data_IF_576675040217
#
_entry.id   IF_576675040217
#
_cell.length_a   1.000
_cell.length_b   1.000
_cell.length_c   1.000
_cell.angle_alpha   90.00
_cell.angle_beta   90.00
_cell.angle_gamma   90.00
#
_symmetry.space_group_name_H-M   'P 1'
#
loop_
_entity.id
_entity.type
_entity.pdbx_description
1 polymer ?
#
# COMPACT_ATOMS: atom_id res chain seq x y z
N UNK A 1 -59.10 -71.25 34.65
CA UNK A 1 -58.91 -70.56 33.51
C UNK A 1 -58.47 -69.10 34.00
N UNK A 2 -56.90 -68.75 33.68
CA UNK A 2 -56.51 -67.29 33.72
C UNK A 2 -56.01 -66.78 32.27
N UNK A 3 -56.54 -66.33 31.94
CA UNK A 3 -56.51 -64.92 30.49
C UNK A 3 -54.86 -64.51 30.99
N UNK A 4 -53.83 -64.09 30.52
CA UNK A 4 -52.28 -63.60 30.43
C UNK A 4 -52.89 -62.53 29.11
N UNK A 5 -53.21 -61.26 29.63
CA UNK A 5 -52.63 -60.20 28.60
C UNK A 5 -51.53 -59.60 28.28
N UNK A 6 -50.97 -59.81 27.07
CA UNK A 6 -49.36 -59.16 26.81
C UNK A 6 -49.56 -58.19 26.22
N UNK A 7 -49.05 -57.01 27.16
CA UNK A 7 -48.91 -55.34 26.79
C UNK A 7 -47.64 -55.39 25.74
N UNK A 8 -47.32 -55.48 24.75
CA UNK A 8 -46.31 -54.48 23.57
C UNK A 8 -46.10 -53.55 24.22
N UNK A 9 -45.00 -53.23 24.64
CA UNK A 9 -44.58 -51.70 24.94
C UNK A 9 -43.85 -51.23 23.37
N UNK A 10 -44.66 -50.30 22.67
CA UNK A 10 -43.79 -49.81 21.53
C UNK A 10 -42.85 -48.55 21.67
N UNK A 11 -41.25 -48.91 22.02
CA UNK A 11 -40.79 -47.53 22.12
C UNK A 11 -40.54 -47.26 20.89
N UNK A 12 -40.66 -45.65 20.85
CA UNK A 12 -40.28 -44.92 19.23
C UNK A 12 -39.28 -43.92 19.93
N UNK A 13 -38.08 -44.67 19.62
CA UNK A 13 -36.74 -43.96 19.72
C UNK A 13 -36.78 -42.76 18.85
N UNK A 14 -37.04 -41.59 18.89
CA UNK A 14 -37.22 -40.14 18.49
C UNK A 14 -35.11 -40.21 18.25
N UNK A 15 -34.86 -40.58 16.91
CA UNK A 15 -33.69 -39.69 16.89
C UNK A 15 -33.78 -38.34 16.82
N UNK A 16 -33.36 -37.29 17.90
CA UNK A 16 -32.97 -36.15 17.95
C UNK A 16 -31.46 -35.85 17.24
N UNK A 17 -31.20 -35.69 16.12
CA UNK A 17 -30.53 -35.24 15.16
C UNK A 17 -30.31 -33.88 15.67
N UNK A 18 -29.18 -33.63 16.59
CA UNK A 18 -28.54 -32.26 16.71
C UNK A 18 -28.16 -31.85 15.70
N UNK A 19 -28.09 -31.04 15.02
CA UNK A 19 -27.21 -30.16 13.81
C UNK A 19 -26.40 -29.50 14.68
N UNK A 20 -25.02 -30.12 15.00
CA UNK A 20 -24.06 -28.91 15.41
C UNK A 20 -23.57 -27.95 14.31
N UNK A 21 -24.50 -26.45 14.65
CA UNK A 21 -23.96 -25.45 13.91
C UNK A 21 -22.48 -25.03 14.29
N UNK A 22 -21.66 -25.79 13.06
CA UNK A 22 -20.00 -25.60 13.32
C UNK A 22 -20.07 -24.02 13.11
N UNK A 23 -20.03 -23.33 14.34
CA UNK A 23 -19.34 -21.65 13.91
C UNK A 23 -18.15 -21.87 13.38
N UNK A 24 -18.14 -21.37 12.32
CA UNK A 24 -16.82 -20.73 11.61
C UNK A 24 -16.36 -20.39 12.62
N UNK A 25 -14.63 -20.53 12.51
CA UNK A 25 -13.72 -19.93 13.19
C UNK A 25 -13.62 -18.14 12.31
N UNK A 26 -13.70 -17.03 13.43
CA UNK A 26 -13.65 -15.78 12.90
C UNK A 26 -12.72 -15.55 11.85
N UNK A 27 -12.97 -14.75 10.33
CA UNK A 27 -11.75 -14.39 9.56
C UNK A 27 -11.29 -13.14 9.61
N UNK A 28 -10.22 -13.51 10.48
CA UNK A 28 -9.15 -11.99 10.51
C UNK A 28 -8.86 -11.11 9.29
N UNK A 29 -8.91 -9.85 9.16
CA UNK A 29 -8.10 -9.02 7.71
C UNK A 29 -7.81 -7.90 8.24
N UNK A 30 -6.47 -8.04 8.53
CA UNK A 30 -5.66 -7.03 9.06
C UNK A 30 -4.97 -6.37 7.93
N UNK A 31 -5.66 -4.85 7.46
CA UNK A 31 -5.04 -4.28 6.46
C UNK A 31 -3.63 -3.82 7.07
N UNK A 32 -2.71 -3.84 6.33
CA UNK A 32 -1.26 -2.94 6.47
C UNK A 32 -1.00 -1.72 5.74
N UNK A 33 -0.81 -0.38 6.23
CA UNK A 33 -0.63 0.24 5.26
C UNK A 33 0.54 1.44 5.49
N UNK A 34 0.53 2.26 6.13
CA UNK A 34 1.62 3.17 5.63
C UNK A 34 1.71 4.27 6.82
N UNK A 35 2.39 5.25 7.20
CA UNK A 35 1.99 6.21 8.03
C UNK A 35 0.48 7.10 8.13
N UNK A 36 -0.48 7.59 9.26
CA UNK A 36 -1.89 8.14 8.71
C UNK A 36 -1.59 9.05 7.97
N UNK A 37 -0.86 9.92 7.57
CA UNK A 37 -0.58 11.43 6.67
C UNK A 37 -0.07 10.81 5.12
N UNK A 38 -0.15 9.60 4.70
CA UNK A 38 -0.15 9.25 3.32
C UNK A 38 -1.92 8.83 3.12
N UNK A 39 -1.13 7.98 1.96
CA UNK A 39 -2.40 7.55 1.11
C UNK A 39 -3.05 6.27 1.01
N UNK A 40 -2.50 5.14 1.66
CA UNK A 40 -2.52 4.09 2.25
C UNK A 40 -3.01 3.81 3.57
N UNK A 41 -3.09 4.70 4.18
CA UNK A 41 -4.39 5.09 5.06
C UNK A 41 -5.64 4.95 5.33
N UNK A 42 -6.01 6.15 4.55
CA UNK A 42 -7.28 6.20 4.15
C UNK A 42 -7.89 5.28 3.66
N UNK A 43 -7.55 4.99 2.62
CA UNK A 43 -7.89 3.77 1.26
C UNK A 43 -7.43 2.39 2.42
N UNK A 44 -6.96 1.99 3.00
CA UNK A 44 -6.56 0.83 4.11
C UNK A 44 -8.36 0.55 5.21
N UNK A 45 -8.28 1.75 5.20
CA UNK A 45 -9.57 1.75 6.41
C UNK A 45 -11.23 2.01 5.75
N UNK A 46 -10.99 2.54 4.58
CA UNK A 46 -12.43 2.23 3.98
C UNK A 46 -11.95 0.46 2.96
N UNK A 47 -11.30 0.12 2.82
CA UNK A 47 -11.12 -1.48 2.79
C UNK A 47 -11.61 -2.42 3.50
N UNK A 48 -10.89 -2.01 4.76
CA UNK A 48 -11.31 -3.11 6.14
C UNK A 48 -12.66 -2.98 6.49
N UNK A 49 -13.22 -1.95 6.17
CA UNK A 49 -15.24 -1.07 6.69
C UNK A 49 -15.43 -1.75 5.70
N UNK A 50 -15.32 -2.04 4.28
CA UNK A 50 -16.21 -2.91 2.87
C UNK A 50 -16.12 -4.25 3.94
N UNK A 51 -15.06 -5.01 3.73
CA UNK A 51 -14.26 -5.93 4.21
C UNK A 51 -15.54 -6.41 5.87
N UNK A 52 -15.65 -5.99 6.46
CA UNK A 52 -16.18 -6.11 8.03
C UNK A 52 -18.08 -6.42 7.91
N UNK A 53 -17.83 -5.33 6.70
CA UNK A 53 -19.81 -5.36 6.14
C UNK A 53 -19.77 -6.40 5.18
N UNK A 54 -18.87 -6.77 4.71
CA UNK A 54 -18.94 -7.85 3.27
C UNK A 54 -18.86 -8.99 3.08
N UNK A 55 -18.03 -9.12 4.56
CA UNK A 55 -17.30 -10.92 4.79
C UNK A 55 -18.09 -10.97 5.65
N UNK A 56 -18.52 -12.34 5.77
CA UNK A 56 -19.34 -12.75 7.30
C UNK A 56 -18.51 -13.14 7.74
N UNK A 57 -19.33 -13.43 9.29
CA UNK A 57 -17.90 -13.20 10.33
C UNK A 57 -16.54 -13.04 10.62
N UNK A 58 -16.05 -11.86 9.44
CA UNK A 58 -15.02 -11.23 9.28
C UNK A 58 -14.55 -10.31 10.41
N UNK A 59 -13.16 -10.23 10.92
CA UNK A 59 -13.03 -9.66 11.81
C UNK A 59 -11.93 -8.59 11.43
N UNK A 60 -11.54 -7.11 11.12
CA UNK A 60 -11.43 -6.03 10.23
C UNK A 60 -10.40 -5.82 11.31
N UNK A 61 -9.21 -5.07 10.89
CA UNK A 61 -8.18 -4.24 11.25
C UNK A 61 -7.62 -3.58 10.72
N UNK A 62 -6.94 -2.39 10.84
CA UNK A 62 -6.12 -1.42 9.76
C UNK A 62 -5.14 -0.96 10.95
N UNK A 63 -3.48 -1.41 9.98
CA UNK A 63 -2.30 -1.00 10.93
C UNK A 63 -1.91 -0.04 9.97
N UNK A 64 -1.31 1.28 10.79
CA UNK A 64 -0.37 1.79 10.21
C UNK A 64 1.68 1.35 10.72
N UNK A 65 1.89 1.17 9.91
CA UNK A 65 3.14 0.58 9.68
C UNK A 65 4.37 1.95 9.16
N UNK A 66 5.74 1.39 8.48
CA UNK A 66 6.41 1.99 7.80
C UNK A 66 6.41 1.58 6.50
N UNK A 67 5.33 1.24 5.78
CA UNK A 67 4.59 0.54 4.77
C UNK A 67 5.85 -0.64 4.02
N UNK A 68 6.15 -0.43 2.72
CA UNK A 68 6.72 -1.78 1.75
C UNK A 68 7.71 -2.49 1.97
N UNK A 69 8.54 -2.35 2.59
CA UNK A 69 9.57 -3.15 3.21
C UNK A 69 8.88 -4.07 4.30
N UNK A 70 8.52 -3.44 5.61
CA UNK A 70 7.77 -3.96 6.46
C UNK A 70 6.28 -4.62 6.14
N UNK A 71 5.79 -4.00 5.23
CA UNK A 71 4.57 -4.69 5.32
C UNK A 71 4.65 -6.26 4.39
N UNK A 72 5.26 -6.34 3.52
CA UNK A 72 6.00 -7.44 2.80
C UNK A 72 6.60 -8.51 3.64
N UNK A 73 7.33 -8.17 4.74
CA UNK A 73 7.76 -9.13 5.83
C UNK A 73 6.41 -9.83 6.87
N UNK A 74 6.20 -8.45 7.15
CA UNK A 74 4.51 -9.07 8.04
C UNK A 74 3.90 -10.34 7.34
N UNK A 75 3.40 -9.76 6.09
CA UNK A 75 3.03 -10.71 5.08
C UNK A 75 3.25 -12.32 5.03
N UNK A 76 4.38 -12.39 4.45
CA UNK A 76 5.51 -13.36 4.50
C UNK A 76 5.61 -13.93 5.77
N UNK A 77 5.17 -13.51 6.71
CA UNK A 77 5.48 -13.77 8.74
C UNK A 77 3.59 -14.40 8.34
N UNK A 78 2.72 -13.63 8.02
CA UNK A 78 1.45 -13.95 8.49
C UNK A 78 0.68 -13.07 9.19
N UNK A 79 1.38 -11.98 9.58
CA UNK A 79 1.27 -11.25 10.32
C UNK A 79 0.64 -9.87 9.51
N UNK A 80 -0.59 -10.54 8.51
CA UNK A 80 -1.56 -9.45 7.94
C UNK A 80 -1.89 -10.50 6.82
N UNK A 81 -3.06 -9.73 6.41
CA UNK A 81 -3.88 -10.69 5.52
C UNK A 81 -3.96 -9.78 3.95
N UNK A 82 -3.47 -8.57 4.21
CA UNK A 82 -3.52 -7.26 2.90
C UNK A 82 -2.66 -6.38 3.35
N UNK A 83 -1.73 -5.92 1.98
CA UNK A 83 -0.91 -4.61 2.74
C UNK A 83 -1.22 -3.83 1.28
N UNK A 84 -0.60 -2.91 1.43
CA UNK A 84 -0.03 -2.14 0.31
C UNK A 84 1.27 -1.88 -0.15
N UNK A 85 1.71 -2.08 -0.54
CA UNK A 85 3.18 -1.99 -1.22
C UNK A 85 3.81 -1.53 -2.67
N UNK A 86 4.66 -0.79 -2.83
CA UNK A 86 5.50 -0.55 -4.18
C UNK A 86 5.75 -1.53 -4.57
N UNK A 87 5.40 -1.24 -6.16
CA UNK A 87 5.92 -2.66 -7.10
C UNK A 87 7.49 -2.95 -7.42
N UNK A 88 8.35 -1.67 -7.20
CA UNK A 88 9.36 -2.22 -7.29
C UNK A 88 9.72 -2.91 -5.74
N UNK A 89 9.47 -2.48 -4.67
CA UNK A 89 9.56 -3.18 -3.21
C UNK A 89 9.48 -5.03 -3.90
N UNK A 90 7.59 -4.92 -3.98
CA UNK A 90 7.24 -6.50 -4.27
C UNK A 90 8.18 -7.38 -5.07
N UNK A 91 8.75 -6.40 -6.19
CA UNK A 91 9.71 -7.38 -7.40
C UNK A 91 10.83 -7.95 -6.42
N UNK A 92 11.37 -6.35 -5.44
CA UNK A 92 12.70 -6.69 -4.37
C UNK A 92 12.75 -8.08 -3.75
N UNK A 93 11.43 -7.87 -2.63
CA UNK A 93 11.04 -8.95 -1.91
C UNK A 93 10.73 -10.00 -2.34
N UNK A 94 9.75 -10.62 -3.81
CA UNK A 94 9.73 -11.67 -4.56
C UNK A 94 11.32 -12.19 -5.02
N UNK A 95 12.60 -11.43 -4.85
CA UNK A 95 13.98 -11.92 -5.94
C UNK A 95 14.79 -12.51 -4.11
N UNK A 96 14.59 -11.64 -2.89
CA UNK A 96 15.32 -11.62 -1.96
C UNK A 96 15.93 -10.96 -2.62
N UNK A 97 16.16 -9.65 -2.32
CA UNK A 97 17.57 -8.19 -2.88
C UNK A 97 17.50 -7.76 -1.34
N UNK A 98 18.56 -8.56 -1.18
CA UNK A 98 19.33 -8.07 0.65
C UNK A 98 19.25 -6.42 1.12
N UNK A 99 19.87 -6.00 -0.11
CA UNK A 99 19.92 -4.59 0.32
C UNK A 99 18.66 -3.81 0.27
N UNK A 100 17.25 -4.13 -0.23
CA UNK A 100 16.18 -3.72 -0.44
C UNK A 100 15.52 -4.34 1.10
N UNK A 101 16.12 -4.96 1.62
CA UNK A 101 15.55 -5.50 3.07
C UNK A 101 15.09 -6.96 3.21
N UNK A 102 15.24 -7.71 2.26
CA UNK A 102 14.95 -8.71 2.21
C UNK A 102 15.74 -9.80 2.04
N UNK A 103 16.03 -10.48 3.43
CA UNK A 103 17.13 -11.29 3.37
C UNK A 103 16.88 -12.59 2.40
N UNK A 104 15.89 -13.15 2.35
CA UNK A 104 15.34 -14.31 1.50
C UNK A 104 14.35 -13.91 0.29
N UNK A 105 13.91 -14.51 -0.75
CA UNK A 105 12.85 -14.56 -1.64
C UNK A 105 11.54 -14.77 -0.53
N UNK A 106 10.95 -13.65 -0.71
CA UNK A 106 9.36 -13.94 -0.12
C UNK A 106 8.00 -14.75 -0.93
N UNK A 107 8.42 -16.15 -1.02
CA UNK A 107 7.88 -16.85 -1.79
C UNK A 107 6.09 -17.37 -1.33
N UNK A 108 5.87 -16.55 -0.19
CA UNK A 108 4.17 -16.41 0.31
C UNK A 108 3.28 -16.03 -0.37
N UNK A 109 3.91 -14.44 -0.80
CA UNK A 109 3.31 -13.31 -1.43
C UNK A 109 2.53 -13.50 -2.69
N UNK A 110 1.12 -13.07 -2.43
CA UNK A 110 0.57 -12.82 -3.47
C UNK A 110 -0.07 -11.65 -4.37
N UNK A 111 -0.62 -11.38 -5.12
CA UNK A 111 -0.96 -10.12 -5.48
C UNK A 111 -2.37 -10.07 -5.51
N UNK A 112 -3.13 -9.07 -5.32
CA UNK A 112 -4.28 -9.02 -5.65
C UNK A 112 -4.70 -7.96 -6.41
N UNK A 113 -4.39 -6.84 -6.54
CA UNK A 113 -4.32 -6.14 -7.41
C UNK A 113 -3.36 -4.93 -7.47
N UNK A 114 -2.76 -4.43 -8.83
CA UNK A 114 -2.19 -3.40 -9.06
C UNK A 114 -3.14 -1.95 -9.05
N UNK A 115 -3.18 -1.25 -8.07
CA UNK A 115 -4.00 0.19 -7.69
C UNK A 115 -3.69 1.46 -8.52
N UNK A 116 -3.53 2.71 -7.97
CA UNK A 116 -3.21 3.73 -8.37
C UNK A 116 -1.48 3.92 -8.40
N UNK A 117 -0.82 5.12 -9.06
CA UNK A 117 0.32 5.61 -9.40
C UNK A 117 0.70 6.41 -7.93
N UNK A 118 1.84 6.02 -7.77
CA UNK A 118 2.30 6.50 -6.27
C UNK A 118 3.70 7.66 -7.04
N UNK A 119 3.41 8.41 -6.82
CA UNK A 119 4.43 9.90 -7.21
C UNK A 119 5.31 9.88 -6.07
N UNK A 120 6.82 10.66 -6.71
CA UNK A 120 7.87 10.61 -6.09
C UNK A 120 7.94 12.21 -5.57
N UNK A 121 7.51 12.78 -4.40
CA UNK A 121 7.18 14.06 -4.20
C UNK A 121 8.61 14.87 -3.55
N UNK A 122 9.66 15.09 -4.09
CA UNK A 122 10.66 15.75 -3.60
C UNK A 122 10.05 17.14 -2.96
N UNK A 123 9.61 17.84 -1.46
CA UNK A 123 9.37 19.10 -1.47
C UNK A 123 10.63 20.18 -0.29
N UNK A 124 10.36 21.10 -0.67
CA UNK A 124 11.45 21.32 0.13
C UNK A 124 10.59 22.81 0.71
N UNK A 125 10.90 23.88 1.57
CA UNK A 125 11.15 24.56 2.32
C UNK A 125 11.02 26.13 0.96
N UNK A 126 11.03 26.96 0.61
CA UNK A 126 11.20 27.96 -0.71
C UNK A 126 12.19 28.53 -0.29
N UNK A 127 12.44 28.95 1.18
CA UNK A 127 12.84 29.78 1.30
C UNK A 127 14.35 29.18 1.58
N UNK A 128 14.85 28.11 1.57
CA UNK A 128 15.81 27.19 1.37
C UNK A 128 16.95 27.23 -0.39
N UNK A 129 16.06 27.74 -1.02
CA UNK A 129 16.73 27.92 -2.16
C UNK A 129 16.77 26.49 -3.21
N UNK A 130 16.63 25.65 -2.57
CA UNK A 130 16.30 23.91 -3.15
C UNK A 130 15.67 24.17 -4.61
N UNK A 131 15.62 23.92 -5.35
CA UNK A 131 14.50 24.10 -6.89
C UNK A 131 15.24 22.44 -7.22
N UNK A 132 16.08 22.29 -7.80
CA UNK A 132 16.85 21.03 -8.35
C UNK A 132 17.75 19.42 -7.33
N UNK A 133 17.66 19.01 -8.20
CA UNK A 133 18.08 17.52 -7.49
C UNK A 133 19.86 17.70 -6.73
N UNK A 134 20.13 18.81 -7.54
CA UNK A 134 21.96 19.46 -7.21
C UNK A 134 21.60 19.89 -6.15
N UNK A 135 20.85 20.90 -5.80
CA UNK A 135 20.71 21.84 -4.72
C UNK A 135 20.48 21.25 -3.48
N UNK A 136 20.35 19.50 -3.72
CA UNK A 136 19.86 18.89 -2.35
C UNK A 136 21.36 18.57 -1.44
N UNK A 137 22.30 19.18 -2.29
CA UNK A 137 23.87 18.89 -1.49
C UNK A 137 23.99 19.91 -0.62
N UNK A 138 24.54 19.18 0.83
CA UNK A 138 24.80 19.99 1.47
C UNK A 138 23.63 20.56 2.57
N UNK A 139 22.33 19.89 1.97
CA UNK A 139 20.79 20.56 2.82
C UNK A 139 20.65 19.04 3.49
N UNK A 140 19.60 19.50 4.22
CA UNK A 140 19.08 18.90 5.54
C UNK A 140 17.70 17.90 4.77
N UNK A 141 17.81 16.90 4.80
CA UNK A 141 16.82 15.67 3.68
C UNK A 141 16.04 14.87 4.44
N UNK A 142 14.97 14.54 4.80
CA UNK A 142 13.78 13.38 5.29
C UNK A 142 13.92 12.42 3.62
N UNK A 143 14.35 11.08 3.87
CA UNK A 143 13.99 10.00 2.94
C UNK A 143 12.99 9.05 2.66
N UNK A 144 11.75 9.35 3.99
CA UNK A 144 11.19 8.31 4.49
C UNK A 144 11.54 7.55 5.78
N UNK A 145 10.50 6.86 6.31
CA UNK A 145 10.97 6.02 7.68
C UNK A 145 12.05 4.22 6.98
N UNK A 146 12.86 4.26 8.22
CA UNK A 146 13.67 3.21 7.67
C UNK A 146 12.98 2.30 7.09
N UNK A 147 13.34 1.16 6.30
CA UNK A 147 12.74 0.00 5.82
C UNK A 147 11.62 0.36 5.39
N UNK A 148 11.10 1.61 4.79
CA UNK A 148 9.95 2.48 3.61
C UNK A 148 10.26 1.75 2.17
N UNK A 149 9.70 1.73 1.34
CA UNK A 149 9.80 1.62 -0.04
C UNK A 149 9.89 3.15 -0.53
N UNK A 150 9.76 4.35 0.26
CA UNK A 150 10.19 5.92 0.01
C UNK A 150 11.49 5.45 0.17
N UNK A 151 12.15 5.31 1.30
CA UNK A 151 13.58 4.74 1.44
C UNK A 151 14.02 4.52 -0.13
N UNK A 152 14.15 3.20 -0.15
CA UNK A 152 14.31 2.30 -1.56
C UNK A 152 14.61 3.57 -2.87
N UNK A 153 13.16 4.14 -2.99
CA UNK A 153 12.83 5.21 -3.75
C UNK A 153 13.76 6.60 -4.20
N UNK A 154 14.57 6.95 -2.98
CA UNK A 154 15.17 7.69 -2.73
C UNK A 154 16.65 7.38 -3.16
N UNK A 155 17.09 6.16 -2.27
CA UNK A 155 18.57 5.71 -3.18
C UNK A 155 18.32 5.66 -4.67
N UNK A 156 17.46 4.99 -5.35
CA UNK A 156 17.35 4.90 -6.44
C UNK A 156 17.33 5.80 -7.30
N UNK A 157 16.57 6.99 -6.68
CA UNK A 157 17.03 8.68 -7.75
C UNK A 157 18.21 9.36 -7.28
N UNK A 158 18.32 9.03 -6.20
CA UNK A 158 19.71 9.74 -6.12
C UNK A 158 21.00 9.31 -6.49
N UNK A 159 21.01 7.86 -6.68
CA UNK A 159 22.05 7.39 -7.75
C UNK A 159 21.76 7.47 -9.02
N UNK A 160 20.35 7.43 -9.68
CA UNK A 160 20.20 7.70 -11.05
C UNK A 160 20.42 9.25 -11.57
N UNK A 161 20.74 10.19 -10.49
CA UNK A 161 21.16 11.95 -10.37
C UNK A 161 22.41 12.01 -10.43
N UNK A 162 23.35 10.82 -9.98
CA UNK A 162 24.56 11.03 -9.19
C UNK A 162 24.76 11.75 -8.01
N UNK A 163 24.26 11.41 -7.19
CA UNK A 163 24.28 11.87 -5.65
C UNK A 163 23.91 10.62 -5.10
N UNK A 164 24.60 10.88 -3.73
CA UNK A 164 24.58 9.86 -2.30
C UNK A 164 23.99 10.62 -1.22
N UNK A 165 23.86 9.93 -0.55
CA UNK A 165 23.56 10.19 1.17
C UNK A 165 24.71 11.05 1.85
N UNK A 166 25.72 10.67 1.40
CA UNK A 166 27.30 11.55 1.86
C UNK A 166 27.13 12.99 0.90
N UNK A 167 26.54 13.34 -0.19
CA UNK A 167 26.74 14.52 -0.58
C UNK A 167 25.42 14.97 0.11
N UNK A 168 24.66 14.87 1.20
CA UNK A 168 23.83 15.73 1.90
C UNK A 168 24.36 15.89 2.83
N UNK A 169 23.76 17.65 3.79
CA UNK A 169 24.05 17.79 4.64
C UNK A 169 23.70 17.04 6.04
N UNK A 170 22.85 16.48 6.11
CA UNK A 170 22.24 15.56 6.93
C UNK A 170 21.00 14.92 6.13
N UNK A 171 21.09 13.40 6.44
CA UNK A 171 19.84 12.54 6.08
C UNK A 171 18.93 12.02 7.13
N UNK A 172 18.05 12.27 7.38
CA UNK A 172 16.65 11.96 8.31
C UNK A 172 15.92 10.56 7.58
N UNK A 173 15.67 9.60 8.30
CA UNK A 173 14.55 8.54 8.17
C UNK A 173 13.34 8.68 9.33
N UNK A 174 12.46 9.13 8.97
CA UNK A 174 11.64 10.03 9.16
C UNK A 174 10.01 9.91 8.69
N UNK A 175 9.13 9.53 9.35
CA UNK A 175 7.89 9.42 8.69
C UNK A 175 7.12 10.68 8.08
N UNK A 176 6.12 10.95 7.19
CA UNK A 176 5.68 11.96 6.92
C UNK A 176 5.65 12.98 7.34
N UNK A 177 4.93 12.77 8.42
CA UNK A 177 4.44 13.37 9.43
C UNK A 177 5.27 14.23 9.72
N UNK A 178 6.40 13.39 10.20
CA UNK A 178 7.57 13.75 11.30
C UNK A 178 8.65 14.74 10.69
N UNK A 179 8.70 14.52 9.02
CA UNK A 179 9.29 15.28 7.96
C UNK A 179 9.04 16.58 8.26
N UNK A 180 7.90 16.88 8.35
CA UNK A 180 6.69 17.82 7.81
C UNK A 180 6.37 18.73 9.21
N UNK A 181 6.87 18.21 10.07
CA UNK A 181 7.00 18.89 11.58
C UNK A 181 8.00 19.91 11.44
N UNK A 182 9.59 18.93 11.12
CA UNK A 182 10.99 18.97 11.26
C UNK A 182 11.25 20.34 10.23
N UNK A 183 10.07 20.36 8.79
CA UNK A 183 10.69 21.59 8.00
C UNK A 183 9.74 22.73 8.41
N UNK A 184 8.18 22.71 8.85
CA UNK A 184 7.80 23.55 9.60
C UNK A 184 8.50 24.18 10.77
N UNK A 185 9.64 23.74 11.25
CA UNK A 185 10.29 24.33 12.34
C UNK A 185 11.73 24.72 12.05
N UNK A 186 12.09 24.43 10.60
CA UNK A 186 12.90 24.71 10.37
C UNK A 186 14.48 23.37 10.32
N UNK A 187 14.23 22.50 11.26
CA UNK A 187 14.93 22.04 11.18
C UNK A 187 15.51 20.61 10.25
N UNK A 188 14.91 20.53 8.79
CA UNK A 188 14.87 20.16 7.53
C UNK A 188 14.71 21.26 6.67
N UNK A 189 15.02 21.13 5.55
CA UNK A 189 15.27 21.84 4.15
C UNK A 189 14.59 21.11 3.21
N UNK A 190 14.13 19.85 3.39
CA UNK A 190 13.67 19.18 2.09
C UNK A 190 13.26 17.43 2.79
N UNK A 191 11.89 17.00 1.82
CA UNK A 191 11.47 15.85 2.53
C UNK A 191 11.22 15.25 0.78
N UNK A 192 11.47 13.90 0.89
CA UNK A 192 11.01 12.76 -0.54
C UNK A 192 9.98 12.23 0.47
N UNK A 193 8.55 12.31 -0.63
CA UNK A 193 7.88 11.10 0.15
C UNK A 193 7.30 10.63 -1.44
N UNK A 194 7.51 9.47 -0.83
CA UNK A 194 6.38 8.62 -2.19
C UNK A 194 4.99 8.10 -1.76
N UNK A 195 4.39 9.00 -2.40
CA UNK A 195 2.51 8.48 -2.14
C UNK A 195 1.85 8.91 -3.38
N UNK A 196 0.70 9.09 -3.50
CA UNK A 196 -0.44 9.23 -4.43
C UNK A 196 -0.54 10.52 -3.93
N UNK A 197 -1.31 11.48 -5.39
CA UNK A 197 -1.41 13.10 -5.42
C UNK A 197 -1.83 13.73 -3.53
N UNK A 198 -2.06 14.68 -3.85
CA UNK A 198 -2.79 15.46 -2.57
C UNK A 198 -2.92 14.45 -1.51
N UNK A 199 -1.90 13.82 -0.73
CA UNK A 199 -1.58 13.37 0.46
C UNK A 199 -1.50 14.59 1.39
N UNK A 200 -2.06 13.63 2.43
CA UNK A 200 -2.14 15.09 3.58
C UNK A 200 -0.82 15.57 4.37
N UNK A 201 -0.04 15.01 4.21
CA UNK A 201 1.43 15.48 5.15
C UNK A 201 1.81 16.58 3.84
N UNK A 202 1.85 16.60 2.88
CA UNK A 202 2.48 17.88 1.43
C UNK A 202 1.27 18.81 1.92
N UNK A 203 -0.11 18.51 1.75
CA UNK A 203 -1.47 19.55 1.54
C UNK A 203 -1.48 20.13 3.30
N UNK A 204 -0.45 19.52 4.17
CA UNK A 204 -0.53 20.63 5.84
C UNK A 204 0.69 21.22 5.66
N UNK A 205 1.77 20.82 4.89
CA UNK A 205 2.89 21.95 4.75
C UNK A 205 2.37 22.65 3.65
N UNK A 206 1.78 22.34 2.44
CA UNK A 206 1.49 23.84 2.00
C UNK A 206 0.56 24.80 2.45
N UNK A 207 -0.21 24.48 3.09
CA UNK A 207 -1.08 25.73 3.85
C UNK A 207 -0.63 26.36 4.94
N UNK A 208 0.61 25.97 5.62
CA UNK A 208 1.19 26.36 6.41
C UNK A 208 2.56 27.39 6.11
N UNK A 209 3.44 26.97 4.99
CA UNK A 209 4.23 28.06 4.65
C UNK A 209 4.30 27.79 2.60
N UNK A 210 5.63 28.45 2.65
CA UNK A 210 5.83 28.39 0.82
C UNK A 210 6.48 27.52 0.79
N UNK A 211 6.21 26.41 -0.01
CA UNK A 211 7.04 25.31 -0.47
C UNK A 211 7.37 25.25 -2.03
N UNK A 212 8.19 24.59 -2.50
CA UNK A 212 9.35 24.27 -3.54
C UNK A 212 9.09 22.72 -4.01
N UNK A 213 8.53 22.72 -5.75
CA UNK A 213 8.98 20.99 -5.79
C UNK A 213 10.45 21.00 -6.35
N UNK A 214 10.81 20.08 -5.81
CA UNK A 214 12.12 19.42 -7.06
C UNK A 214 11.69 18.74 -8.30
N UNK A 215 12.04 18.92 -8.86
CA UNK A 215 11.57 18.49 -10.23
C UNK A 215 12.84 17.07 -10.64
N UNK A 216 12.35 15.49 -11.09
CA UNK A 216 12.77 14.96 -11.30
C UNK A 216 12.71 15.07 -12.70
N UNK A 217 13.76 15.07 -13.56
CA UNK A 217 13.75 15.14 -14.92
C UNK A 217 13.96 13.68 -15.92
N UNK A 218 12.87 13.42 -17.08
CA UNK A 218 13.17 11.99 -17.68
C UNK A 218 13.99 11.29 -17.76
N UNK A 219 15.19 11.93 -18.03
CA UNK A 219 16.76 11.59 -18.12
C UNK A 219 17.30 11.29 -16.85
N UNK A 220 17.00 11.35 -16.00
CA UNK A 220 17.30 10.74 -14.57
C UNK A 220 16.63 9.44 -13.95
N UNK A 221 14.89 9.67 -14.58
CA UNK A 221 14.21 8.23 -14.33
C UNK A 221 14.78 7.40 -15.60
N UNK A 222 15.21 7.85 -17.01
CA UNK A 222 15.45 6.81 -17.74
C UNK A 222 17.09 5.99 -17.37
N UNK A 223 17.76 6.72 -16.29
CA UNK A 223 18.77 5.77 -15.56
C UNK A 223 18.28 4.85 -14.48
N UNK A 224 17.33 4.95 -13.86
CA UNK A 224 17.08 3.61 -12.88
C UNK A 224 16.58 2.65 -14.07
N UNK A 225 17.59 1.57 -13.56
CA UNK A 225 17.29 0.06 -14.11
C UNK A 225 16.86 -0.86 -13.20
N UNK A 226 15.21 -0.14 -13.24
CA UNK A 226 14.22 -0.84 -12.94
C UNK A 226 12.65 -0.13 -13.69
N UNK A 227 12.23 -1.47 -14.16
CA UNK A 227 10.80 -0.94 -14.88
C UNK A 227 10.26 -0.24 -14.27
N UNK A 228 9.92 -0.71 -13.18
CA UNK A 228 8.24 -0.07 -12.21
C UNK A 228 8.71 1.47 -11.78
N UNK A 229 9.61 2.24 -12.38
CA UNK A 229 9.78 3.95 -12.49
C UNK A 229 10.00 4.26 -14.06
N UNK A 230 8.49 4.81 -13.53
CA UNK A 230 7.86 4.95 -14.76
C UNK A 230 7.64 6.77 -14.73
N UNK A 231 8.38 7.69 -16.12
CA UNK A 231 8.26 9.43 -15.69
C UNK A 231 6.80 9.90 -15.85
N UNK A 232 6.58 10.80 -14.68
CA UNK A 232 5.56 11.04 -14.65
C UNK A 232 5.18 12.75 -14.31
N UNK A 233 4.11 13.07 -13.98
CA UNK A 233 4.08 14.87 -13.76
C UNK A 233 3.27 14.58 -12.36
N UNK A 234 3.42 16.06 -11.71
CA UNK A 234 2.80 16.27 -10.79
C UNK A 234 1.75 17.68 -11.29
N UNK A 235 0.60 17.65 -11.59
CA UNK A 235 -0.35 18.39 -12.28
C UNK A 235 -0.26 19.71 -11.38
N UNK A 236 0.03 20.95 -12.42
CA UNK A 236 -0.50 22.43 -11.52
C UNK A 236 -1.45 22.16 -10.76
N UNK A 237 -1.56 22.77 -9.73
CA UNK A 237 -2.61 23.09 -8.62
C UNK A 237 -3.00 21.76 -8.14
N UNK A 238 -2.45 20.74 -7.83
CA UNK A 238 -2.25 19.32 -6.79
C UNK A 238 -2.21 20.16 -5.14
N UNK A 239 -1.08 20.79 -4.86
CA UNK A 239 -1.35 21.55 -3.59
C UNK A 239 -0.58 23.24 -3.99
N UNK A 240 -1.57 23.73 -2.69
CA UNK A 240 -1.67 25.09 -2.39
C UNK A 240 0.06 25.74 -2.74
N UNK A 241 -0.10 26.62 -3.49
CA UNK A 241 1.04 27.62 -4.50
C UNK A 241 1.85 26.69 -4.89
N UNK A 242 1.50 25.70 -6.02
CA UNK A 242 2.43 24.74 -6.65
C UNK A 242 1.44 25.16 -8.20
N UNK A 243 2.01 26.51 -8.93
CA UNK A 243 1.24 26.64 -9.72
C UNK A 243 1.97 26.09 -11.30
N UNK A 244 2.99 24.99 -11.68
CA UNK A 244 3.24 24.35 -12.68
C UNK A 244 3.34 23.36 -12.32
N UNK A 245 3.25 22.41 -13.49
CA UNK A 245 3.72 21.12 -13.93
C UNK A 245 4.66 20.67 -13.33
N UNK A 246 5.03 19.42 -12.71
CA UNK A 246 6.09 19.07 -11.20
C UNK A 246 6.43 17.96 -12.03
N UNK A 247 7.73 17.69 -13.34
CA UNK A 247 8.36 16.40 -14.00
C UNK A 247 8.81 15.63 -12.52
N UNK A 248 8.42 14.13 -12.44
CA UNK A 248 8.69 13.14 -11.35
C UNK A 248 8.58 11.98 -12.18
N UNK A 249 9.00 11.02 -11.30
CA UNK A 249 8.54 9.34 -11.29
C UNK A 249 7.33 9.22 -10.41
N UNK A 250 6.53 8.05 -11.47
CA UNK A 250 5.38 6.99 -10.95
C UNK A 250 6.20 5.12 -10.31
N UNK A 251 5.57 5.04 -9.16
CA UNK A 251 5.93 3.55 -9.63
C UNK A 251 4.36 2.95 -9.16
N UNK A 252 3.45 1.99 -9.55
CA UNK A 252 2.27 1.64 -9.27
C UNK A 252 2.73 0.99 -7.75
N UNK A 253 1.32 1.40 -7.31
CA UNK A 253 1.09 1.04 -5.79
C UNK A 253 0.48 -0.56 -6.20
N UNK A 254 1.04 -2.14 -5.38
CA UNK A 254 0.60 -3.26 -5.29
C UNK A 254 -0.45 -3.45 -3.94
N UNK A 255 -1.84 -3.87 -4.06
CA UNK A 255 -2.31 -4.47 -2.92
C UNK A 255 -1.94 -5.90 -3.13
N UNK A 256 -0.98 -6.43 -2.10
CA UNK A 256 -0.74 -7.61 -1.83
C UNK A 256 -1.15 -8.68 -0.49
N UNK A 257 -1.08 -9.81 -0.83
CA UNK A 257 -1.84 -10.43 0.18
C UNK A 257 -1.48 -11.89 0.36
N UNK A 258 -1.08 -12.94 0.73
CA UNK A 258 -0.31 -14.48 1.14
C UNK A 258 -1.18 -15.46 1.16
N UNK A 259 -0.43 -16.61 0.39
CA UNK A 259 -1.30 -18.17 0.47
C UNK A 259 -1.72 -18.51 1.61
N UNK A 260 -1.42 -17.84 2.54
CA UNK A 260 -2.46 -18.19 3.68
C UNK A 260 -3.72 -17.65 3.80
N UNK A 261 -4.01 -16.34 2.79
CA UNK A 261 -5.67 -16.44 3.23
C UNK A 261 -6.16 -17.46 1.81
N UNK A 262 -7.43 -17.82 2.48
CA UNK A 262 -8.49 -18.78 1.97
C UNK A 262 -8.39 -18.05 0.40
N UNK A 263 -8.68 -19.05 -0.37
CA UNK A 263 -8.93 -18.16 -1.82
C UNK A 263 -10.47 -17.85 -1.99
N UNK A 264 -11.17 -17.91 -1.25
CA UNK A 264 -12.76 -17.51 -1.09
C UNK A 264 -12.61 -16.05 -0.46
N UNK A 265 -12.07 -15.86 0.41
CA UNK A 265 -11.84 -14.66 1.28
C UNK A 265 -10.52 -13.78 0.27
N UNK A 266 -9.61 -14.05 -0.69
CA UNK A 266 -9.06 -13.18 -1.53
C UNK A 266 -10.28 -12.68 -2.63
N UNK A 267 -11.20 -14.05 -2.91
CA UNK A 267 -12.04 -13.31 -4.09
C UNK A 267 -12.71 -12.83 -3.55
N UNK A 268 -13.26 -12.57 -2.25
CA UNK A 268 -14.08 -11.65 -1.83
C UNK A 268 -13.85 -10.00 -1.46
N UNK A 269 -12.70 -10.14 -1.24
CA UNK A 269 -11.78 -8.95 -0.97
C UNK A 269 -11.66 -8.59 -2.13
N UNK A 270 -11.38 -8.84 -3.16
CA UNK A 270 -11.09 -8.37 -4.27
C UNK A 270 -12.18 -7.81 -4.83
N UNK A 271 -13.42 -8.78 -5.48
CA UNK A 271 -14.80 -8.36 -5.59
C UNK A 271 -15.46 -7.12 -4.77
N UNK A 272 -15.19 -6.73 -3.74
CA UNK A 272 -15.75 -5.52 -2.83
C UNK A 272 -15.02 -4.44 -3.30
N UNK A 273 -13.73 -4.70 -3.53
CA UNK A 273 -12.81 -3.36 -3.84
C UNK A 273 -13.36 -2.97 -5.24
N UNK A 274 -13.30 -4.13 -6.32
CA UNK A 274 -14.13 -3.49 -7.23
C UNK A 274 -15.37 -3.11 -7.58
N UNK A 275 -16.38 -3.74 -7.11
CA UNK A 275 -17.87 -3.10 -6.35
C UNK A 275 -17.89 -1.83 -5.67
N UNK A 276 -16.31 -1.62 -5.31
CA UNK A 276 -17.27 -0.32 -4.43
C UNK A 276 -15.89 1.16 -4.74
N UNK A 277 -15.75 1.25 -5.60
CA UNK A 277 -14.72 1.81 -6.14
C UNK A 277 -14.58 3.22 -5.66
N UNK A 278 -16.18 3.72 -6.26
CA UNK A 278 -16.69 5.48 -5.87
C UNK A 278 -16.60 5.62 -4.38
N UNK A 279 -16.95 4.49 -3.26
CA UNK A 279 -16.74 4.57 -1.96
C UNK A 279 -15.08 4.97 -1.47
N UNK A 280 -13.95 4.08 -2.17
CA UNK A 280 -12.67 4.21 -2.33
C UNK A 280 -12.14 5.74 -2.48
N UNK A 281 -13.04 5.51 -4.03
CA UNK A 281 -12.32 7.54 -4.47
C UNK A 281 -12.62 8.86 -3.35
N UNK A 282 -14.16 8.40 -2.76
CA UNK A 282 -14.74 9.41 -1.35
C UNK A 282 -13.58 8.99 -0.06
N UNK A 283 -12.92 8.00 0.27
CA UNK A 283 -12.14 8.14 0.81
C UNK A 283 -10.45 8.65 0.56
N UNK A 284 -10.54 8.61 -1.03
CA UNK A 284 -9.20 9.36 -1.30
C UNK A 284 -9.00 9.40 -2.82
N UNK A 285 -9.07 10.54 -3.22
CA UNK A 285 -8.69 11.01 -4.75
C UNK A 285 -7.57 9.74 -5.90
N UNK A 286 -6.71 9.60 -5.09
CA UNK A 286 -5.53 9.06 -5.67
C UNK A 286 -6.82 7.12 -6.06
N UNK A 287 -7.43 6.54 -5.59
CA UNK A 287 -7.84 5.70 -5.70
C UNK A 287 -9.29 5.98 -6.83
N UNK A 288 -9.61 6.71 -7.31
CA UNK A 288 -10.27 7.17 -8.67
C UNK A 288 -9.25 6.77 -9.75
N UNK A 289 -7.81 6.64 -9.70
CA UNK A 289 -7.25 5.89 -10.40
C UNK A 289 -7.61 4.36 -10.67
N UNK A 290 -7.58 3.53 -9.61
CA UNK A 290 -7.59 2.16 -9.57
C UNK A 290 -8.68 1.75 -10.43
N UNK A 291 -8.52 0.76 -11.27
CA UNK A 291 -9.63 0.76 -12.60
C UNK A 291 -8.82 -1.06 -12.66
N UNK A 292 -10.40 -2.24 -13.34
CA UNK A 292 -10.12 -3.43 -13.42
C UNK A 292 -9.19 -3.52 -14.63
N UNK A 293 -9.03 -2.80 -15.64
CA UNK A 293 -8.23 -2.83 -16.68
C UNK A 293 -6.96 -2.65 -16.63
N UNK A 294 -6.73 -2.15 -15.51
CA UNK A 294 -5.00 -2.44 -15.24
C UNK A 294 -5.27 -2.90 -14.12
N UNK A 295 -5.21 -3.50 -13.59
CA UNK A 295 -5.92 -4.56 -12.12
C UNK A 295 -4.24 -5.54 -11.97
N UNK A 296 -4.15 -5.61 -13.69
CA UNK A 296 -3.48 -7.44 -13.59
C UNK A 296 -2.35 -6.97 -14.44
N UNK A 297 -1.77 -5.98 -15.14
CA UNK A 297 -0.68 -5.42 -15.98
C UNK A 297 0.58 -5.35 -14.56
N UNK A 298 1.83 -5.72 -15.72
CA UNK A 298 2.72 -5.59 -14.74
C UNK A 298 3.17 -6.19 -13.02
N UNK A 299 2.24 -7.27 -12.92
CA UNK A 299 2.37 -7.62 -11.76
C UNK A 299 3.73 -8.18 -11.57
N UNK A 300 4.36 -8.16 -10.40
CA UNK A 300 5.57 -9.11 -10.47
C UNK A 300 5.61 -9.81 -10.12
N UNK A 301 4.78 -9.97 -9.27
CA UNK A 301 4.51 -11.81 -8.72
C UNK A 301 3.37 -12.16 -8.93
N UNK A 302 2.82 -13.59 -8.84
CA UNK A 302 1.48 -14.39 -9.13
C UNK A 302 0.42 -13.70 -8.67
N UNK A 303 -1.11 -13.62 -8.79
CA UNK A 303 -2.52 -13.46 -8.45
C UNK A 303 -2.26 -14.48 -7.52
N UNK A 304 -2.52 -13.99 -6.37
CA UNK A 304 -3.72 -14.71 -5.27
C UNK A 304 -4.80 -15.61 -6.51
N UNK A 305 -4.80 -16.80 -6.01
CA UNK A 305 -5.95 -17.73 -6.76
C UNK A 305 -7.64 -17.03 -6.59
N UNK A 306 -7.99 -16.31 -5.40
CA UNK A 306 -8.95 -16.11 -4.89
C UNK A 306 -8.81 -14.92 -6.19
N UNK A 307 -8.22 -13.70 -6.13
CA UNK A 307 -8.08 -12.61 -7.09
C UNK A 307 -8.41 -13.26 -8.81
N UNK A 308 -7.73 -14.36 -9.05
CA UNK A 308 -7.48 -14.40 -10.55
C UNK A 308 -8.88 -14.94 -10.88
N UNK A 309 -9.52 -15.84 -9.88
CA UNK A 309 -11.03 -16.20 -10.01
C UNK A 309 -12.32 -15.07 -10.48
N UNK A 310 -11.73 -14.09 -9.55
CA UNK A 310 -12.25 -12.75 -9.65
C UNK A 310 -12.02 -12.44 -10.68
N UNK A 311 -11.25 -12.12 -11.54
CA UNK A 311 -10.97 -11.49 -12.80
C UNK A 311 -11.14 -11.94 -14.08
N UNK A 312 -11.28 -13.32 -14.17
CA UNK A 312 -11.56 -14.22 -14.94
C UNK A 312 -13.24 -14.34 -15.31
N UNK A 313 -13.74 -14.29 -13.90
CA UNK A 313 -15.18 -14.09 -13.94
C UNK A 313 -15.73 -12.52 -14.53
N UNK A 314 -14.86 -11.25 -14.12
CA UNK A 314 -15.32 -10.57 -14.62
C UNK A 314 -14.58 -10.04 -16.27
N UNK A 315 -13.79 -10.76 -16.72
CA UNK A 315 -13.24 -10.50 -18.18
C UNK A 315 -12.48 -9.97 -18.21
N UNK A 316 -11.15 -9.71 -17.15
CA UNK A 316 -10.41 -8.96 -17.03
C UNK A 316 -8.54 -9.53 -17.55
N UNK A 317 -8.80 -11.24 -17.24
CA UNK A 317 -7.93 -12.06 -17.29
C UNK A 317 -8.63 -13.08 -18.70
#
# INVERSE_FOLDING_TARGET
>A
MRLTKKISLFAAAAAITASTAVLAAPTFINVLTGGTSGVYYPIGVALSQLYSNGIEGSKTSVQATKASVENLNLLQAGRGELAFALGDSVADAWNGVEDAGFKVPLKKIRAIAGTYPNYIQIVANAESGIKTLEDLKGKRISVGAPKSGTELNARAIFEAAGLSYQDMGKVEFLPYAESVELIKNRQLDATLQSSGLGMAAIRDLASTMKISFVAIPAEVTAKIDNAAYEAATIPAGTYDGQDADVPTVAITNILVSHEGVSDEVAYQMTKLMFDNLGRLGTAHSAAQDIKLETATKNLPIPLHPGAERFYKEAGAL
#
